data_IF_611098766379
#
_entry.id   IF_611098766379
#
_cell.length_a   1.000
_cell.length_b   1.000
_cell.length_c   1.000
_cell.angle_alpha   90.00
_cell.angle_beta   90.00
_cell.angle_gamma   90.00
#
_symmetry.space_group_name_H-M   'P 1'
#
loop_
_entity.id
_entity.type
_entity.pdbx_description
1 polymer ?
#
# COMPACT_ATOMS: atom_id res chain seq x y z
N UNK A 1 15.79 -16.04 0.75
CA UNK A 1 14.63 -15.75 0.89
C UNK A 1 13.87 -15.54 2.25
N UNK A 2 13.49 -14.70 2.76
CA UNK A 2 12.91 -14.57 4.42
C UNK A 2 11.69 -16.03 4.40
N UNK A 3 11.54 -16.33 5.16
CA UNK A 3 10.23 -17.58 5.24
C UNK A 3 9.65 -17.37 6.81
N UNK A 4 8.27 -17.01 6.28
CA UNK A 4 7.53 -16.50 7.67
C UNK A 4 6.65 -17.46 7.61
N UNK A 5 6.20 -17.78 9.05
CA UNK A 5 5.31 -18.92 9.57
C UNK A 5 3.92 -18.71 9.33
N UNK A 6 3.71 -20.11 9.16
CA UNK A 6 1.81 -19.21 8.86
C UNK A 6 1.07 -19.01 9.81
N UNK A 7 1.75 -19.10 11.27
CA UNK A 7 1.08 -18.68 12.34
C UNK A 7 0.91 -17.32 12.80
N UNK A 8 1.13 -16.28 11.78
CA UNK A 8 1.13 -14.88 11.67
C UNK A 8 -0.26 -14.59 11.48
N UNK A 9 -0.48 -13.10 12.45
CA UNK A 9 -1.61 -12.50 12.64
C UNK A 9 -1.59 -10.93 11.56
N UNK A 10 -2.00 -11.06 10.55
CA UNK A 10 -1.98 -10.26 9.44
C UNK A 10 -2.28 -8.94 10.09
N UNK A 11 -3.40 -8.41 11.39
CA UNK A 11 -3.77 -7.22 11.46
C UNK A 11 -2.40 -7.14 12.36
N UNK A 12 -1.45 -7.52 13.23
CA UNK A 12 -0.62 -6.87 14.27
C UNK A 12 0.53 -7.31 13.36
N UNK A 13 1.11 -7.85 12.37
CA UNK A 13 1.83 -8.14 11.47
C UNK A 13 2.16 -6.30 10.72
N UNK A 14 3.09 -5.54 11.08
CA UNK A 14 3.75 -4.48 10.69
C UNK A 14 5.06 -4.87 9.32
N UNK A 15 4.48 -4.20 8.20
CA UNK A 15 5.49 -4.62 7.00
C UNK A 15 5.85 -3.09 6.38
N UNK A 16 6.59 -2.73 5.73
CA UNK A 16 7.45 -1.96 5.62
C UNK A 16 6.96 -1.57 3.37
N UNK A 17 6.05 -0.36 3.33
CA UNK A 17 5.83 -0.10 1.82
C UNK A 17 7.26 1.12 1.50
N UNK A 18 7.63 1.06 0.80
CA UNK A 18 8.57 2.36 -0.03
C UNK A 18 7.58 2.63 -1.33
N UNK A 19 7.93 4.15 -1.14
CA UNK A 19 6.83 4.74 -2.00
C UNK A 19 7.97 6.16 -2.86
N UNK A 20 7.65 6.17 -3.86
CA UNK A 20 8.39 7.55 -4.74
C UNK A 20 7.55 8.11 -5.43
N UNK A 21 7.41 9.44 -4.98
CA UNK A 21 6.30 10.76 -5.92
C UNK A 21 6.98 11.34 -6.53
N UNK A 22 6.24 11.21 -7.74
CA UNK A 22 6.71 12.14 -8.85
C UNK A 22 6.99 13.63 -8.41
N UNK A 23 7.94 14.20 -9.15
CA UNK A 23 8.31 15.38 -8.67
C UNK A 23 9.76 15.07 -6.74
N UNK A 24 9.23 14.10 -6.21
CA UNK A 24 10.39 14.04 -5.12
C UNK A 24 11.43 13.23 -5.68
N UNK A 25 12.48 13.25 -5.33
CA UNK A 25 13.56 12.24 -5.37
C UNK A 25 14.07 11.47 -4.18
N UNK A 26 13.14 11.28 -3.38
CA UNK A 26 13.53 10.78 -1.64
C UNK A 26 12.42 10.04 -1.82
N UNK A 27 12.96 8.48 -1.49
CA UNK A 27 11.67 7.07 -1.11
C UNK A 27 12.22 7.42 0.26
N UNK A 28 10.10 7.51 0.07
CA UNK A 28 9.47 7.34 1.60
C UNK A 28 9.19 6.10 2.04
N UNK A 29 9.52 5.80 2.93
CA UNK A 29 9.27 4.41 3.75
C UNK A 29 8.42 4.70 4.84
N UNK A 30 7.08 3.43 4.67
CA UNK A 30 5.92 4.06 5.26
C UNK A 30 6.16 2.41 5.89
N UNK A 31 5.74 2.55 7.76
CA UNK A 31 5.37 1.54 7.98
C UNK A 31 4.06 1.09 8.47
N UNK A 32 3.41 0.09 8.07
CA UNK A 32 1.87 -0.26 7.94
C UNK A 32 1.59 -1.95 8.43
N UNK A 33 0.19 -1.78 8.96
CA UNK A 33 0.07 -2.94 8.97
C UNK A 33 -0.42 -4.06 8.33
N UNK A 34 -0.79 -5.25 7.96
CA UNK A 34 -0.31 -5.80 6.46
C UNK A 34 -1.80 -5.84 6.22
N UNK A 35 -3.01 -5.51 7.14
CA UNK A 35 -4.28 -4.98 6.79
C UNK A 35 -4.41 -3.98 6.32
N UNK A 36 -3.69 -2.98 6.36
CA UNK A 36 -3.34 -1.70 5.63
C UNK A 36 -2.88 -1.97 4.06
N UNK A 37 -2.31 -2.28 3.98
CA UNK A 37 -1.96 -2.85 2.78
C UNK A 37 -2.55 -3.27 1.69
N UNK A 38 -3.44 -4.40 2.24
CA UNK A 38 -4.73 -5.16 1.50
C UNK A 38 -6.05 -4.18 0.90
N UNK A 39 -5.71 -3.71 1.98
CA UNK A 39 -6.61 -2.08 1.64
C UNK A 39 -6.57 -1.26 0.48
N UNK A 40 -5.17 -1.03 0.72
CA UNK A 40 -4.56 -0.16 -0.41
C UNK A 40 -4.42 -0.88 -1.50
N UNK A 41 -4.39 -1.97 -1.66
CA UNK A 41 -3.98 -2.37 -3.09
C UNK A 41 -5.65 -2.51 -3.30
N UNK A 42 -6.88 -3.04 -2.49
CA UNK A 42 -8.05 -3.20 -3.10
C UNK A 42 -8.41 -1.92 -3.34
N UNK A 43 -8.34 -0.79 -2.98
CA UNK A 43 -8.74 0.67 -2.98
C UNK A 43 -7.83 1.11 -4.70
N UNK A 44 -6.64 0.20 -4.91
CA UNK A 44 -5.75 0.64 -6.47
C UNK A 44 -6.79 0.40 -7.44
N UNK A 45 -7.41 -1.07 -7.16
CA UNK A 45 -7.70 -1.69 -8.11
C UNK A 45 -9.51 -1.67 -8.21
N UNK A 46 -10.05 -1.28 -7.29
CA UNK A 46 -11.55 -0.73 -6.70
C UNK A 46 -11.45 0.79 -8.21
N UNK A 47 -11.85 0.00 -9.33
CA UNK A 47 -12.35 1.13 -10.49
C UNK A 47 -13.56 0.74 -10.74
N UNK A 48 -14.62 0.97 -10.14
CA UNK A 48 -15.83 0.26 -10.70
C UNK A 48 -16.56 1.89 -10.59
N UNK A 49 -17.08 1.63 -12.04
CA UNK A 49 -17.75 3.28 -12.90
C UNK A 49 -19.12 3.62 -11.86
N UNK A 50 -18.65 4.56 -10.89
CA UNK A 50 -19.77 4.80 -10.12
C UNK A 50 -20.12 6.62 -11.27
N UNK A 51 -21.01 6.61 -11.96
CA UNK A 51 -21.37 7.61 -12.06
C UNK A 51 -21.79 8.78 -10.89
N UNK A 52 -21.07 10.09 -11.12
CA UNK A 52 -20.32 10.53 -10.11
C UNK A 52 -21.16 12.15 -10.44
N UNK A 53 -21.62 12.93 -9.55
CA UNK A 53 -21.98 14.45 -9.35
C UNK A 53 -20.57 14.87 -9.56
N UNK A 54 -20.94 16.53 -9.98
CA UNK A 54 -19.28 17.16 -10.22
C UNK A 54 -18.35 17.53 -8.71
N UNK A 55 -19.19 17.66 -7.60
CA UNK A 55 -18.82 17.22 -6.48
C UNK A 55 -18.20 15.82 -5.78
N UNK A 56 -18.28 14.91 -6.48
CA UNK A 56 -17.98 13.45 -5.99
C UNK A 56 -16.85 13.71 -7.17
N UNK A 57 -16.71 13.79 -8.12
CA UNK A 57 -15.53 14.04 -8.66
C UNK A 57 -14.57 14.15 -8.41
N UNK A 58 -14.14 15.79 -7.71
CA UNK A 58 -12.93 16.30 -7.36
C UNK A 58 -12.87 15.24 -6.21
N UNK A 59 -13.30 14.62 -4.96
CA UNK A 59 -12.68 14.16 -3.94
C UNK A 59 -12.21 12.89 -4.24
N UNK A 60 -12.16 12.25 -5.53
CA UNK A 60 -12.38 10.39 -6.25
C UNK A 60 -11.18 11.28 -7.08
N UNK A 61 -11.01 12.17 -7.85
CA UNK A 61 -9.65 12.63 -9.23
C UNK A 61 -8.55 12.44 -8.34
N UNK A 62 -8.43 12.89 -7.04
CA UNK A 62 -7.00 12.86 -6.13
C UNK A 62 -6.66 11.59 -5.83
N UNK A 63 -8.05 10.61 -6.18
CA UNK A 63 -7.30 9.14 -5.24
C UNK A 63 -6.54 8.80 -4.20
N UNK A 64 -6.64 9.67 -2.95
CA UNK A 64 -5.91 9.73 -1.88
C UNK A 64 -5.98 8.16 -0.77
N UNK A 65 -5.35 7.89 -0.38
CA UNK A 65 -5.06 6.86 0.66
C UNK A 65 -4.24 7.35 2.05
N UNK A 66 -4.94 6.82 2.71
CA UNK A 66 -3.81 7.40 4.27
C UNK A 66 -3.26 5.95 4.88
N UNK A 67 -2.02 6.19 5.17
CA UNK A 67 -1.39 5.13 5.99
C UNK A 67 -1.56 5.56 7.49
N UNK A 68 -1.14 4.84 8.53
CA UNK A 68 -1.24 5.09 9.88
C UNK A 68 0.64 4.50 10.05
N UNK A 69 1.27 5.33 9.49
CA UNK A 69 3.02 5.02 10.26
C UNK A 69 3.36 4.42 11.76
N UNK A 70 3.13 3.20 11.69
CA UNK A 70 2.80 2.87 13.44
C UNK A 70 4.46 3.32 14.03
N UNK A 71 5.77 3.16 13.34
CA UNK A 71 6.72 2.82 13.87
C UNK A 71 6.88 5.06 14.22
N UNK A 72 6.57 5.70 13.41
CA UNK A 72 6.61 6.97 13.59
C UNK A 72 5.48 8.32 14.13
N UNK A 73 4.23 6.99 14.30
CA UNK A 73 3.37 7.40 14.80
C UNK A 73 2.56 8.88 14.43
N UNK A 74 2.40 8.84 12.91
CA UNK A 74 1.99 10.34 12.26
C UNK A 74 1.27 9.27 10.86
N UNK A 75 0.24 10.14 10.41
CA UNK A 75 -0.39 9.56 9.20
C UNK A 75 0.09 10.31 8.02
N UNK A 76 0.19 9.18 7.24
CA UNK A 76 0.88 9.43 6.04
C UNK A 76 -0.26 9.65 4.67
N UNK A 77 -0.33 10.26 3.92
CA UNK A 77 -1.80 10.89 3.12
C UNK A 77 -0.93 10.56 1.37
N UNK A 78 -1.27 9.86 0.28
CA UNK A 78 -0.73 9.39 -0.43
C UNK A 78 -1.58 9.43 -1.74
N UNK A 79 -1.24 9.96 -2.54
CA UNK A 79 -2.29 10.17 -4.11
C UNK A 79 -1.47 9.10 -4.80
N UNK A 80 -2.86 8.43 -5.41
CA UNK A 80 -2.33 7.15 -6.20
C UNK A 80 -1.97 7.80 -7.94
N UNK A 81 -2.44 8.87 -8.01
CA UNK A 81 -1.91 9.44 -9.37
C UNK A 81 -0.40 10.22 -9.28
N UNK A 82 -0.09 10.52 -8.15
CA UNK A 82 1.55 11.02 -7.73
C UNK A 82 2.24 10.03 -7.43
N UNK A 83 1.84 8.42 -7.61
CA UNK A 83 3.00 7.50 -7.50
C UNK A 83 4.00 6.90 -8.38
N UNK A 84 5.44 7.20 -8.80
CA UNK A 84 6.16 7.01 -9.34
C UNK A 84 7.10 5.50 -9.49
N UNK A 85 7.12 5.18 -8.54
CA UNK A 85 7.82 4.26 -8.02
C UNK A 85 7.04 3.56 -6.54
N UNK A 86 6.53 2.04 -6.24
CA UNK A 86 5.89 1.51 -5.32
C UNK A 86 6.88 0.27 -4.96
N UNK A 87 6.67 -0.40 -3.76
CA UNK A 87 7.25 -1.31 -3.40
C UNK A 87 6.65 -2.05 -2.34
N UNK A 88 5.87 -3.14 -2.82
CA UNK A 88 4.80 -3.70 -1.44
C UNK A 88 5.42 -5.08 -1.37
N UNK A 89 5.46 -5.18 0.34
CA UNK A 89 5.88 -6.69 0.19
C UNK A 89 4.41 -7.69 0.23
N UNK A 90 4.49 -8.70 -0.20
CA UNK A 90 3.22 -9.76 -0.36
C UNK A 90 4.03 -11.14 0.12
N UNK A 91 3.12 -12.01 0.70
CA UNK A 91 3.46 -13.04 1.70
C UNK A 91 3.00 -14.00 0.21
N UNK A 92 3.74 -14.88 -0.30
CA UNK A 92 3.71 -15.68 -1.23
C UNK A 92 3.23 -17.57 -0.11
N UNK A 93 2.01 -18.31 -0.63
CA UNK A 93 2.11 -19.63 -0.01
C UNK A 93 2.84 -20.76 -0.68
N UNK A 94 3.67 -21.39 -0.56
CA UNK A 94 4.24 -22.33 -0.54
C UNK A 94 3.83 -23.68 -0.22
N UNK A 95 3.03 -23.54 0.32
CA UNK A 95 1.85 -25.55 0.75
C UNK A 95 2.40 -25.39 2.67
N UNK A 96 3.59 -24.85 2.95
CA UNK A 96 4.25 -24.99 4.53
C UNK A 96 4.71 -23.78 4.60
N UNK A 97 4.88 -22.96 4.74
CA UNK A 97 5.63 -21.23 5.33
C UNK A 97 4.87 -20.36 4.50
N UNK A 98 5.04 -19.25 4.60
CA UNK A 98 4.99 -17.88 3.42
C UNK A 98 6.55 -17.72 3.02
N UNK A 99 6.42 -17.34 1.47
CA UNK A 99 7.70 -17.25 0.99
C UNK A 99 7.43 -15.17 1.19
N UNK A 100 8.42 -14.00 1.90
CA UNK A 100 7.94 -12.78 2.06
C UNK A 100 9.17 -12.33 0.28
N UNK A 101 7.61 -12.22 -0.52
CA UNK A 101 8.17 -11.56 -1.79
C UNK A 101 7.90 -9.99 -1.96
N UNK A 102 8.42 -8.95 -2.84
CA UNK A 102 8.04 -7.56 -2.78
C UNK A 102 7.82 -7.57 -4.43
N UNK A 103 6.81 -6.83 -4.67
CA UNK A 103 5.80 -6.39 -6.22
C UNK A 103 6.51 -5.09 -5.96
N UNK A 104 7.34 -4.97 -7.36
CA UNK A 104 7.68 -3.66 -7.42
C UNK A 104 6.44 -2.92 -8.76
N UNK A 105 5.97 -1.79 -8.62
CA UNK A 105 5.17 -0.87 -8.98
C UNK A 105 5.75 0.14 -10.15
N UNK A 106 6.11 0.00 -11.53
CA UNK A 106 6.37 1.33 -12.06
C UNK A 106 5.77 2.05 -12.56
N UNK A 107 5.07 3.54 -12.22
CA UNK A 107 4.10 4.08 -13.02
C UNK A 107 4.94 5.28 -14.39
#
# INVERSE_FOLDING_TARGET
MAKVSKNIDLDTTVVSIKLLIKGNRQMQTINCTYTEVMDFLDFQQRNEAVIKNKHDKEMFENKYFIFDDVIKKKHIQVSLNDIKLMEIPYLFDDGKDYDLKILSYKG
#
